data_IF_525012997303
#
_entry.id   IF_525012997303
#
_cell.length_a   1.000
_cell.length_b   1.000
_cell.length_c   1.000
_cell.angle_alpha   90.00
_cell.angle_beta   90.00
_cell.angle_gamma   90.00
#
_symmetry.space_group_name_H-M   'P 1'
#
loop_
_entity.id
_entity.type
_entity.pdbx_description
1 polymer ?
#
# COMPACT_ATOMS: atom_id res chain seq x y z
N UNK A 1 0.41 37.93 22.08
CA UNK A 1 -0.77 36.78 21.94
C UNK A 1 -0.22 36.14 21.26
N UNK A 2 -0.19 34.77 22.37
CA UNK A 2 0.26 33.28 22.23
C UNK A 2 -0.88 32.58 21.67
N UNK A 3 -0.87 31.29 20.71
CA UNK A 3 -1.88 30.05 20.40
C UNK A 3 -0.60 29.15 20.03
N UNK A 4 -0.37 28.40 20.80
CA UNK A 4 0.29 27.28 20.32
C UNK A 4 0.02 25.92 19.41
N UNK A 5 0.11 25.44 18.44
CA UNK A 5 -0.85 24.29 17.94
C UNK A 5 -0.80 22.99 18.97
N UNK A 6 -1.68 22.23 18.93
CA UNK A 6 -2.20 21.79 19.92
C UNK A 6 -1.94 20.22 19.33
N UNK A 7 -1.10 19.26 20.38
CA UNK A 7 -0.86 18.14 20.48
C UNK A 7 -1.92 17.26 20.86
N UNK A 8 -2.32 16.69 19.69
CA UNK A 8 -3.50 15.38 19.87
C UNK A 8 -3.02 13.89 19.22
N UNK A 9 -2.38 13.25 19.72
CA UNK A 9 -2.14 11.79 19.94
C UNK A 9 -3.19 11.05 20.03
N UNK A 10 -3.07 9.91 19.19
CA UNK A 10 -4.18 8.26 19.31
C UNK A 10 -4.88 8.20 17.74
N UNK A 11 -4.18 8.39 16.94
CA UNK A 11 -4.90 7.93 15.45
C UNK A 11 -4.24 5.93 15.77
N UNK A 12 -4.10 5.12 16.15
CA UNK A 12 -3.80 3.92 16.10
C UNK A 12 -4.94 2.82 17.09
N UNK A 13 -5.94 3.06 17.27
CA UNK A 13 -7.11 2.10 17.24
C UNK A 13 -7.76 2.41 16.55
N UNK A 14 -8.13 2.75 14.91
CA UNK A 14 -9.40 2.51 14.07
C UNK A 14 -9.37 1.92 13.18
N UNK A 15 -7.92 1.23 12.84
CA UNK A 15 -7.64 0.19 11.32
C UNK A 15 -8.53 -0.92 11.80
N UNK A 16 -8.72 -1.16 13.17
CA UNK A 16 -9.19 -2.84 13.55
C UNK A 16 -11.13 -2.45 13.18
N UNK A 17 -11.19 -1.82 13.12
CA UNK A 17 -12.92 -1.31 12.68
C UNK A 17 -13.39 -1.42 11.41
N UNK A 18 -12.27 -1.16 10.48
CA UNK A 18 -12.67 -0.55 8.78
C UNK A 18 -12.54 -2.25 7.83
N UNK A 19 -11.60 -2.94 8.38
CA UNK A 19 -11.88 -4.50 8.41
C UNK A 19 -13.14 -5.30 8.49
N UNK A 20 -13.53 -4.44 9.59
CA UNK A 20 -14.82 -5.73 10.03
C UNK A 20 -15.68 -5.58 9.28
N UNK A 21 -16.26 -4.18 8.28
CA UNK A 21 -17.27 -3.64 7.56
C UNK A 21 -16.92 -3.96 6.42
N UNK A 22 -16.16 -5.11 5.93
CA UNK A 22 -16.45 -5.53 4.34
C UNK A 22 -17.01 -7.30 4.46
N UNK A 23 -16.96 -7.36 6.16
CA UNK A 23 -17.95 -8.56 5.82
C UNK A 23 -19.40 -8.55 6.14
N UNK A 24 -19.64 -7.18 6.75
CA UNK A 24 -21.35 -7.01 6.75
C UNK A 24 -22.13 -6.55 5.53
N UNK A 25 -21.16 -6.40 4.19
CA UNK A 25 -22.21 -6.66 2.91
C UNK A 25 -22.88 -8.13 2.76
N UNK A 26 -22.55 -8.97 3.66
CA UNK A 26 -23.50 -10.29 3.35
C UNK A 26 -24.88 -9.80 3.54
N UNK A 27 -24.67 -9.22 4.96
CA UNK A 27 -25.05 -9.57 6.45
C UNK A 27 -26.26 -8.29 5.58
N UNK A 28 -26.13 -7.15 4.91
CA UNK A 28 -26.57 -6.22 4.89
C UNK A 28 -27.34 -6.56 3.19
N UNK A 29 -27.12 -7.19 2.31
CA UNK A 29 -27.82 -7.91 1.53
C UNK A 29 -28.51 -8.09 1.87
N UNK A 30 -28.49 -9.57 2.79
CA UNK A 30 -29.62 -10.69 3.41
C UNK A 30 -30.80 -9.10 4.12
N UNK A 31 -30.13 -8.23 5.31
CA UNK A 31 -31.42 -7.10 5.34
C UNK A 31 -32.49 -7.23 4.06
N UNK A 32 -31.78 -5.78 2.92
CA UNK A 32 -32.29 -5.89 1.78
C UNK A 32 -33.38 -6.69 1.47
N UNK A 33 -32.67 -8.32 0.99
CA UNK A 33 -33.57 -9.39 0.68
C UNK A 33 -34.95 -9.45 1.36
N UNK A 34 -34.55 -9.20 3.05
CA UNK A 34 -35.41 -9.27 4.05
C UNK A 34 -36.97 -7.93 4.20
N UNK A 35 -36.59 -6.82 3.98
CA UNK A 35 -37.23 -5.76 3.24
C UNK A 35 -38.10 -5.60 2.09
N UNK A 36 -37.32 -6.42 0.94
CA UNK A 36 -38.08 -6.31 -0.17
C UNK A 36 -39.20 -7.45 -0.55
N UNK A 37 -38.99 -8.22 0.90
CA UNK A 37 -40.21 -9.45 1.08
C UNK A 37 -41.22 -8.99 2.11
N UNK A 38 -40.98 -7.74 2.51
CA UNK A 38 -42.48 -7.64 3.97
C UNK A 38 -42.93 -5.74 3.26
N UNK A 39 -42.40 -5.11 2.43
CA UNK A 39 -42.55 -3.63 2.47
C UNK A 39 -44.02 -3.18 1.25
N UNK A 40 -45.24 -2.86 2.34
CA UNK A 40 -45.99 -2.41 1.44
C UNK A 40 -46.05 -1.22 0.72
N UNK A 41 -46.58 -0.88 -0.69
CA UNK A 41 -45.91 0.10 -1.69
C UNK A 41 -45.62 1.08 -1.42
N UNK A 42 -45.84 1.80 -0.74
CA UNK A 42 -46.90 3.19 -0.03
C UNK A 42 -45.60 3.93 0.37
N UNK A 43 -44.18 3.87 0.61
CA UNK A 43 -43.20 4.88 0.88
C UNK A 43 -42.02 4.07 0.53
N UNK A 44 -41.17 4.09 -0.94
CA UNK A 44 -40.18 3.80 -1.16
C UNK A 44 -38.94 4.39 -1.26
N UNK A 45 -38.74 5.94 -0.63
CA UNK A 45 -38.00 6.70 -1.39
C UNK A 45 -36.91 6.89 -0.08
N UNK A 46 -36.56 6.63 1.15
CA UNK A 46 -35.89 7.08 1.99
C UNK A 46 -34.30 6.00 1.84
N UNK A 47 -34.63 4.76 1.42
CA UNK A 47 -34.03 3.13 1.13
C UNK A 47 -33.22 3.55 -0.23
N UNK A 48 -33.32 4.07 -1.30
CA UNK A 48 -32.69 4.38 -2.16
C UNK A 48 -31.51 5.21 -2.09
N UNK A 49 -32.13 6.36 -1.41
CA UNK A 49 -30.48 7.49 -1.21
C UNK A 49 -29.18 6.58 -0.33
N UNK A 50 -29.78 5.86 0.86
CA UNK A 50 -28.54 5.15 1.65
C UNK A 50 -28.34 4.25 0.81
N UNK A 51 -28.58 3.61 -0.33
CA UNK A 51 -27.89 2.50 -1.00
C UNK A 51 -27.09 2.87 -2.03
N UNK A 52 -28.11 4.21 -2.75
CA UNK A 52 -26.95 4.88 -3.53
C UNK A 52 -25.73 5.28 -3.09
N UNK A 53 -25.31 5.99 -2.12
CA UNK A 53 -24.53 6.35 -1.09
C UNK A 53 -23.65 5.26 -0.44
N UNK A 54 -24.35 3.87 -0.04
CA UNK A 54 -23.42 3.07 0.05
C UNK A 54 -23.07 2.08 -0.91
N UNK A 55 -23.32 1.92 -2.05
CA UNK A 55 -22.52 1.57 -3.68
C UNK A 55 -21.51 2.52 -3.43
N UNK A 56 -21.54 4.17 -3.82
CA UNK A 56 -20.59 4.89 -3.91
C UNK A 56 -19.59 4.96 -2.84
N UNK A 57 -19.92 3.60 -1.58
CA UNK A 57 -18.95 3.88 -0.59
C UNK A 57 -18.25 2.79 -0.78
N UNK A 58 -18.95 1.71 -1.19
CA UNK A 58 -18.32 0.00 -1.58
C UNK A 58 -17.44 0.38 -2.90
N UNK A 59 -17.90 0.90 -4.04
CA UNK A 59 -17.04 1.18 -5.24
C UNK A 59 -15.60 1.78 -4.82
N UNK A 60 -15.60 2.54 -3.96
CA UNK A 60 -14.38 3.44 -2.87
C UNK A 60 -13.80 2.51 -2.04
N UNK A 61 -14.16 1.38 -1.68
CA UNK A 61 -13.20 0.66 -0.78
C UNK A 61 -12.90 -0.66 -1.75
N UNK A 62 -13.89 -1.52 -2.34
CA UNK A 62 -13.37 -2.17 -4.26
C UNK A 62 -11.94 -1.62 -4.18
N UNK A 63 -11.76 -0.32 -4.79
CA UNK A 63 -10.69 0.81 -5.65
C UNK A 63 -9.72 0.70 -4.32
N UNK A 64 -10.19 1.11 -3.14
CA UNK A 64 -8.96 1.53 -1.98
C UNK A 64 -8.29 -0.46 -2.40
N UNK A 65 -8.86 -1.51 -1.94
CA UNK A 65 -8.45 -2.46 -1.78
C UNK A 65 -7.73 -3.36 -2.69
N UNK A 66 -8.22 -2.35 -4.63
CA UNK A 66 -7.40 -2.85 -5.48
C UNK A 66 -5.92 -2.19 -5.57
N UNK A 67 -6.51 -0.96 -5.18
CA UNK A 67 -5.10 -0.34 -5.03
C UNK A 67 -3.99 -0.81 -3.88
N UNK A 68 -4.39 -1.44 -2.84
CA UNK A 68 -3.36 -1.91 -1.80
C UNK A 68 -2.82 -2.99 -2.23
N UNK A 69 -3.77 -4.05 -3.29
CA UNK A 69 -3.44 -5.29 -4.09
C UNK A 69 -2.06 -4.91 -4.99
N UNK A 70 -2.33 -3.59 -5.49
CA UNK A 70 -1.50 -3.82 -6.57
C UNK A 70 -0.27 -3.11 -6.16
N UNK A 71 -0.59 -1.98 -4.93
CA UNK A 71 0.98 -2.04 -4.27
C UNK A 71 1.50 -3.25 -3.58
N UNK A 72 0.94 -4.11 -3.31
CA UNK A 72 1.91 -5.29 -2.61
C UNK A 72 2.31 -6.33 -3.88
N UNK A 73 1.85 -6.10 -5.27
CA UNK A 73 2.49 -6.63 -6.54
C UNK A 73 3.43 -6.00 -6.60
N UNK A 74 3.48 -4.80 -6.76
CA UNK A 74 4.43 -3.99 -7.08
C UNK A 74 5.24 -4.38 -5.86
N UNK A 75 5.65 -4.40 -4.66
CA UNK A 75 6.59 -4.65 -3.89
C UNK A 75 6.89 -6.01 -4.19
N UNK A 76 6.29 -7.59 -4.25
CA UNK A 76 6.81 -8.20 -4.69
C UNK A 76 7.82 -8.52 -6.10
N UNK A 77 7.15 -7.63 -7.00
CA UNK A 77 8.05 -7.15 -8.49
C UNK A 77 9.05 -7.14 -8.20
N UNK A 78 9.37 -5.75 -7.65
CA UNK A 78 10.76 -4.92 -6.67
C UNK A 78 11.28 -6.18 -5.92
N UNK A 79 10.92 -6.68 -5.41
CA UNK A 79 11.57 -7.84 -4.79
C UNK A 79 12.16 -8.51 -5.59
N UNK A 80 11.54 -9.24 -6.22
CA UNK A 80 11.97 -10.40 -7.21
C UNK A 80 13.07 -9.67 -8.22
N UNK A 81 13.14 -8.48 -8.74
CA UNK A 81 13.99 -7.68 -9.28
C UNK A 81 15.57 -7.63 -8.65
N UNK A 82 15.46 -7.36 -7.32
CA UNK A 82 16.04 -6.82 -6.83
C UNK A 82 17.07 -8.09 -6.13
N UNK A 83 16.19 -8.79 -6.16
CA UNK A 83 17.04 -10.71 -5.63
C UNK A 83 17.65 -11.18 -6.56
N UNK A 84 17.68 -10.65 -8.14
CA UNK A 84 18.02 -11.10 -9.24
C UNK A 84 19.43 -10.36 -9.06
N UNK A 85 19.70 -9.16 -8.61
CA UNK A 85 20.90 -8.31 -8.66
C UNK A 85 21.65 -9.15 -7.74
N UNK A 86 21.11 -9.82 -6.66
CA UNK A 86 22.39 -10.14 -5.77
C UNK A 86 23.44 -11.08 -6.21
N UNK A 87 24.66 -10.53 -5.86
CA UNK A 87 25.89 -11.32 -6.18
C UNK A 87 26.22 -10.70 -7.79
N UNK A 88 25.75 -9.70 -8.37
CA UNK A 88 25.71 -8.89 -9.59
C UNK A 88 26.57 -7.59 -9.16
N UNK A 89 27.61 -7.02 -9.88
CA UNK A 89 28.32 -6.05 -10.48
C UNK A 89 27.16 -4.59 -10.60
N UNK A 90 26.59 -4.05 -9.94
CA UNK A 90 25.71 -2.65 -10.75
C UNK A 90 26.44 -1.60 -10.98
N UNK A 91 26.46 -0.57 -12.04
CA UNK A 91 26.54 0.69 -11.50
C UNK A 91 25.08 1.47 -11.39
N UNK A 92 25.53 2.23 -10.05
CA UNK A 92 24.18 2.75 -9.64
C UNK A 92 24.81 4.68 -9.66
N UNK A 93 23.24 5.13 -9.79
CA UNK A 93 23.54 6.60 -9.82
C UNK A 93 23.50 6.93 -8.32
N UNK A 94 24.40 8.33 -7.83
CA UNK A 94 24.17 8.58 -7.06
C UNK A 94 24.46 10.36 -7.03
N UNK A 95 24.42 11.36 -6.02
CA UNK A 95 24.04 12.69 -6.07
C UNK A 95 25.76 13.39 -6.43
N UNK A 96 26.77 12.38 -5.95
CA UNK A 96 28.66 12.39 -6.41
C UNK A 96 28.47 12.05 -7.21
N UNK A 97 27.95 10.90 -8.48
CA UNK A 97 28.58 10.58 -9.60
C UNK A 97 27.61 8.97 -9.94
N UNK A 98 28.96 8.19 -10.87
CA UNK A 98 28.50 7.00 -11.15
C UNK A 98 29.51 6.02 -9.35
N UNK A 99 29.07 4.98 -9.42
CA UNK A 99 29.36 4.29 -8.34
C UNK A 99 28.86 2.83 -8.75
N UNK A 100 29.97 2.06 -9.07
CA UNK A 100 30.32 0.95 -9.35
C UNK A 100 30.36 0.07 -7.91
N UNK A 101 29.64 -1.00 -7.83
CA UNK A 101 29.66 -2.24 -6.59
C UNK A 101 28.93 -3.36 -6.81
N UNK A 102 29.25 -4.93 -5.67
CA UNK A 102 28.74 -5.59 -6.41
C UNK A 102 28.06 -6.03 -4.91
N UNK A 103 26.51 -6.16 -5.53
CA UNK A 103 25.50 -6.38 -4.34
C UNK A 103 25.99 -7.82 -3.67
N UNK A 104 26.12 -7.21 -1.93
CA UNK A 104 26.05 -8.11 -0.97
C UNK A 104 24.72 -8.33 -0.17
N UNK A 105 23.51 -7.98 -0.14
CA UNK A 105 22.55 -8.07 0.93
C UNK A 105 21.45 -7.32 -0.21
N UNK A 106 20.27 -7.31 0.63
CA UNK A 106 19.32 -6.76 0.59
C UNK A 106 18.36 -6.58 1.61
N UNK A 107 17.97 -5.54 1.76
CA UNK A 107 17.27 -5.55 3.26
C UNK A 107 16.06 -4.76 3.06
N UNK A 108 14.95 -4.62 3.85
CA UNK A 108 13.31 -4.41 3.36
C UNK A 108 13.31 -2.98 4.67
N UNK A 109 12.79 -1.78 3.83
CA UNK A 109 12.53 -0.84 4.89
C UNK A 109 11.03 -0.40 4.22
N UNK A 110 10.33 -0.54 5.17
CA UNK A 110 9.10 0.07 4.78
C UNK A 110 8.27 -0.72 3.73
N UNK A 111 8.71 -2.12 3.51
CA UNK A 111 7.98 -2.93 2.31
C UNK A 111 8.90 -2.36 0.80
N UNK A 112 9.77 -1.82 1.33
CA UNK A 112 10.40 -1.54 -0.47
C UNK A 112 12.10 -2.27 -0.19
N UNK A 113 12.21 -2.82 -1.19
CA UNK A 113 13.46 -3.24 -0.98
C UNK A 113 14.88 -2.56 -1.53
N UNK A 114 15.74 -2.80 -0.75
CA UNK A 114 16.83 -2.17 -0.85
C UNK A 114 18.28 -2.72 -1.04
N UNK A 115 19.17 -2.50 -1.17
CA UNK A 115 20.20 -2.54 -1.55
C UNK A 115 21.11 -2.39 -1.37
N UNK A 116 21.85 -3.09 -0.64
CA UNK A 116 23.68 -2.98 0.25
C UNK A 116 24.51 -3.29 -0.83
N UNK A 117 25.43 -2.36 -1.76
CA UNK A 117 26.54 -2.53 -2.37
C UNK A 117 27.98 -2.20 -1.08
N UNK A 118 28.60 -3.59 -1.93
CA UNK A 118 30.28 -3.04 -1.78
C UNK A 118 31.18 -3.02 -2.75
N UNK A 119 31.58 -1.68 -2.90
CA UNK A 119 32.80 -1.44 -3.76
C UNK A 119 34.19 -1.79 -3.75
N UNK A 120 34.69 -1.64 -4.87
CA UNK A 120 35.86 -2.14 -5.31
C UNK A 120 36.80 -1.82 -4.02
N UNK A 121 36.48 -0.66 -3.31
CA UNK A 121 37.81 -0.18 -2.33
C UNK A 121 37.22 -0.81 -0.90
N UNK A 122 36.39 -1.58 -0.60
CA UNK A 122 36.02 -2.08 0.37
C UNK A 122 34.70 -1.78 1.11
N UNK A 123 33.92 -0.45 0.39
CA UNK A 123 33.29 0.60 1.86
C UNK A 123 31.95 -0.29 1.13
N UNK A 124 31.36 0.09 2.22
CA UNK A 124 29.63 -0.56 1.77
C UNK A 124 28.81 0.85 1.94
N UNK A 125 28.02 0.51 1.00
CA UNK A 125 27.00 1.42 0.58
C UNK A 125 25.38 0.89 0.59
N UNK A 126 24.99 0.94 1.66
CA UNK A 126 23.56 0.83 2.18
C UNK A 126 22.22 1.77 1.33
N UNK A 127 21.22 1.25 1.78
CA UNK A 127 19.79 2.05 1.20
C UNK A 127 19.95 2.29 -0.34
N UNK A 128 20.66 1.93 -1.41
CA UNK A 128 20.58 1.86 -2.75
C UNK A 128 19.02 1.33 -3.43
N UNK A 129 18.39 2.08 -3.96
CA UNK A 129 17.03 1.49 -4.92
C UNK A 129 17.51 1.24 -5.69
N UNK A 130 16.15 0.33 -6.70
CA UNK A 130 16.18 -0.16 -7.99
C UNK A 130 16.51 1.05 -8.90
N UNK A 131 15.91 2.14 -8.61
CA UNK A 131 15.59 3.30 -9.72
C UNK A 131 17.11 4.05 -9.96
N UNK A 132 18.03 3.53 -9.00
CA UNK A 132 19.46 3.87 -8.84
C UNK A 132 20.48 3.18 -9.87
N UNK A 133 19.77 1.99 -9.98
CA UNK A 133 20.48 1.25 -10.47
C UNK A 133 20.37 1.42 -12.53
N UNK A 134 21.49 1.73 -13.14
CA UNK A 134 21.96 2.07 -14.98
C UNK A 134 22.29 1.29 -15.34
N UNK A 135 22.88 0.20 -14.82
CA UNK A 135 23.50 -0.96 -15.40
C UNK A 135 23.71 -2.09 -15.04
N UNK A 136 23.73 -3.38 -14.99
CA UNK A 136 24.47 -4.47 -14.45
C UNK A 136 24.72 -5.63 -15.18
N UNK A 137 26.24 -5.83 -14.45
CA UNK A 137 27.12 -6.40 -15.58
C UNK A 137 27.28 -7.79 -14.86
#
# INVERSE_FOLDING_TARGET
>A
MAISPINSTNTQSQSASLASMGLDMQSLLQIILTQLTYQDPLKPVDNFEFVSQLAQFTSLEQTRQLTEKMDSLLSVQSATQTLGLLGRTVDIKTDSGQLTGIVKGISFKENEPKLTLETSGGQFVADATLSQVITVR
#
